data_IF_951684765392
#
_entry.id   IF_951684765392
#
_cell.length_a   1.000
_cell.length_b   1.000
_cell.length_c   1.000
_cell.angle_alpha   90.00
_cell.angle_beta   90.00
_cell.angle_gamma   90.00
#
_symmetry.space_group_name_H-M   'P 1'
#
loop_
_entity.id
_entity.type
_entity.pdbx_description
1 polymer ?
#
# COMPACT_ATOMS: atom_id res chain seq x y z
N UNK A 1 24.12 -36.96 14.48
CA UNK A 1 23.50 -35.92 14.23
C UNK A 1 22.44 -35.36 14.88
N UNK A 2 22.33 -34.22 16.04
CA UNK A 2 21.42 -33.45 16.81
C UNK A 2 21.51 -32.20 16.72
N UNK A 3 20.60 -31.46 16.12
CA UNK A 3 19.96 -30.08 16.49
C UNK A 3 18.18 -30.26 16.16
N UNK A 4 17.41 -30.46 16.67
CA UNK A 4 15.88 -30.09 15.94
C UNK A 4 15.40 -29.12 17.52
N UNK A 5 15.95 -28.98 18.88
CA UNK A 5 15.39 -28.16 19.91
C UNK A 5 16.14 -26.68 19.76
N UNK A 6 16.59 -26.37 18.89
CA UNK A 6 16.54 -25.01 18.66
C UNK A 6 15.93 -23.90 18.03
N UNK A 7 15.63 -24.77 16.96
CA UNK A 7 14.53 -24.19 16.33
C UNK A 7 12.76 -23.55 16.92
N UNK A 8 12.21 -24.73 17.42
CA UNK A 8 11.38 -24.41 18.60
C UNK A 8 11.65 -22.96 19.71
N UNK A 9 12.61 -22.78 19.87
CA UNK A 9 12.70 -21.60 21.15
C UNK A 9 13.17 -20.06 20.13
N UNK A 10 13.99 -20.49 18.54
CA UNK A 10 14.10 -19.73 18.03
C UNK A 10 12.80 -19.11 17.34
N UNK A 11 12.11 -19.88 17.04
CA UNK A 11 10.48 -19.26 16.52
C UNK A 11 9.55 -18.91 17.41
N UNK A 12 9.40 -19.20 18.81
CA UNK A 12 8.97 -18.63 19.74
C UNK A 12 9.74 -17.22 20.28
N UNK A 13 10.51 -17.32 19.84
CA UNK A 13 11.48 -16.11 20.44
C UNK A 13 11.12 -14.68 19.27
N UNK A 14 11.14 -15.46 18.06
CA UNK A 14 10.66 -14.31 16.71
C UNK A 14 8.95 -14.31 16.95
N UNK A 15 8.45 -14.87 17.47
CA UNK A 15 6.78 -15.31 17.35
C UNK A 15 6.43 -14.16 18.47
N UNK A 16 7.00 -13.89 19.91
CA UNK A 16 7.01 -13.35 20.91
C UNK A 16 7.51 -11.77 20.46
N UNK A 17 8.21 -11.66 20.00
CA UNK A 17 8.87 -10.20 19.17
C UNK A 17 7.88 -9.36 18.37
N UNK A 18 7.73 -10.07 17.82
CA UNK A 18 6.77 -9.97 16.61
C UNK A 18 4.97 -9.24 16.91
N UNK A 19 4.56 -9.99 17.81
CA UNK A 19 3.37 -10.43 18.33
C UNK A 19 2.62 -9.24 18.74
N UNK A 20 3.88 -8.03 19.10
CA UNK A 20 3.05 -7.04 19.79
C UNK A 20 2.65 -5.85 18.49
N UNK A 21 3.77 -6.01 17.56
CA UNK A 21 3.49 -5.47 16.32
C UNK A 21 2.17 -6.26 15.19
N UNK A 22 2.23 -7.42 15.40
CA UNK A 22 1.39 -8.25 14.26
C UNK A 22 -0.09 -7.89 15.31
N UNK A 23 -0.44 -7.69 16.46
CA UNK A 23 -1.37 -7.12 17.25
C UNK A 23 -1.84 -6.31 16.78
N UNK A 24 -0.82 -5.36 16.78
CA UNK A 24 -1.45 -3.61 16.56
C UNK A 24 -1.67 -3.48 15.35
N UNK A 25 -1.01 -3.73 14.94
CA UNK A 25 -1.64 -4.00 12.78
C UNK A 25 -3.14 -4.46 12.64
N UNK A 26 -2.87 -5.69 13.13
CA UNK A 26 -4.29 -6.55 13.11
C UNK A 26 -5.35 -5.56 13.77
N UNK A 27 -5.43 -4.92 14.84
CA UNK A 27 -6.25 -4.12 15.79
C UNK A 27 -7.16 -2.84 14.85
N UNK A 28 -5.75 -2.06 14.14
CA UNK A 28 -5.70 -0.75 13.77
C UNK A 28 -5.85 -0.97 11.93
N UNK A 29 -5.71 -2.12 11.22
CA UNK A 29 -5.59 -1.77 10.01
C UNK A 29 -6.43 -3.04 9.89
N UNK A 30 -6.42 -3.82 9.82
CA UNK A 30 -6.77 -5.57 9.60
C UNK A 30 -8.18 -5.34 9.92
N UNK A 31 -8.60 -4.70 11.42
CA UNK A 31 -9.74 -5.02 12.02
C UNK A 31 -10.62 -3.73 10.87
N UNK A 32 -10.33 -2.73 10.45
CA UNK A 32 -10.99 -1.45 10.24
C UNK A 32 -11.16 -1.58 9.03
N UNK A 33 -10.07 -1.93 8.31
CA UNK A 33 -10.39 -2.77 7.17
C UNK A 33 -11.29 -3.97 6.58
N UNK A 34 -11.50 -5.29 7.13
CA UNK A 34 -12.40 -6.29 7.39
C UNK A 34 -14.02 -5.55 7.25
N UNK A 35 -13.96 -4.27 8.48
CA UNK A 35 -15.35 -3.88 8.57
C UNK A 35 -15.51 -2.85 7.31
N UNK A 36 -14.57 -2.28 6.75
CA UNK A 36 -15.03 -1.68 5.42
C UNK A 36 -15.49 -2.40 4.43
N UNK A 37 -14.98 -3.84 4.30
CA UNK A 37 -15.29 -4.62 2.93
C UNK A 37 -16.91 -5.20 3.71
N UNK A 38 -16.96 -5.55 4.42
CA UNK A 38 -18.48 -6.12 4.98
C UNK A 38 -19.14 -4.78 4.73
N UNK A 39 -18.77 -3.58 5.58
CA UNK A 39 -20.24 -2.28 4.93
C UNK A 39 -20.29 -2.12 3.87
N UNK A 40 -19.38 -1.99 2.70
CA UNK A 40 -19.60 -1.96 1.56
C UNK A 40 -20.02 -2.76 0.69
N UNK A 41 -20.40 -4.01 1.14
CA UNK A 41 -21.77 -4.77 0.93
C UNK A 41 -23.17 -4.90 1.65
N UNK A 42 -22.82 -3.40 2.37
CA UNK A 42 -24.07 -2.83 3.05
C UNK A 42 -24.83 -1.98 2.54
N UNK A 43 -26.37 -1.22 1.99
CA UNK A 43 -26.48 -0.44 1.85
C UNK A 43 -26.33 0.32 3.14
N UNK A 44 -25.59 1.18 3.77
CA UNK A 44 -25.69 2.03 4.43
C UNK A 44 -25.26 3.67 4.67
N UNK A 45 -26.48 4.53 4.96
CA UNK A 45 -26.30 5.96 4.57
C UNK A 45 -25.45 6.84 5.87
N UNK A 46 -25.14 6.36 6.55
CA UNK A 46 -24.12 7.11 7.56
C UNK A 46 -25.11 7.22 8.87
N UNK A 47 -26.03 7.37 8.84
CA UNK A 47 -27.18 7.76 10.18
C UNK A 47 -28.18 6.76 10.10
N UNK A 48 -28.37 5.59 9.13
CA UNK A 48 -29.83 5.08 9.52
C UNK A 48 -29.44 3.74 10.11
N UNK A 49 -30.06 3.43 11.33
CA UNK A 49 -30.05 1.50 11.83
C UNK A 49 -30.47 0.91 11.06
N UNK A 50 -30.85 0.80 9.80
CA UNK A 50 -31.36 -0.08 8.96
C UNK A 50 -29.91 -0.59 7.98
N UNK A 51 -28.77 -1.30 8.12
CA UNK A 51 -28.21 -1.46 7.43
C UNK A 51 -29.21 -2.97 6.50
N UNK A 52 -28.63 -2.77 5.36
CA UNK A 52 -29.70 -3.74 4.11
C UNK A 52 -27.92 -4.58 3.48
N UNK A 53 -28.41 -5.64 3.74
CA UNK A 53 -27.40 -6.23 2.74
C UNK A 53 -28.03 -6.65 1.40
N UNK A 54 -27.10 -5.58 0.81
CA UNK A 54 -27.64 -5.62 -0.63
C UNK A 54 -26.42 -6.35 -1.98
N UNK A 55 -25.52 -7.00 -1.15
CA UNK A 55 -23.98 -7.86 -1.54
C UNK A 55 -23.74 -7.08 -2.67
N UNK A 56 -23.33 -7.33 -4.29
CA UNK A 56 -22.18 -6.83 -4.88
C UNK A 56 -22.73 -5.22 -5.46
N UNK A 57 -24.49 -4.80 -5.53
CA UNK A 57 -25.17 -4.07 -5.89
C UNK A 57 -24.43 -2.89 -6.00
N UNK A 58 -23.97 -2.15 -4.69
CA UNK A 58 -23.13 -0.76 -4.79
C UNK A 58 -22.04 -0.66 -5.66
N UNK A 59 -21.72 -1.73 -6.15
CA UNK A 59 -20.03 -1.88 -7.23
C UNK A 59 -20.55 -1.27 -8.17
N UNK A 60 -21.33 -2.18 -8.94
CA UNK A 60 -22.55 -2.12 -9.80
C UNK A 60 -22.60 -0.58 -10.08
N UNK A 61 -23.31 -0.12 -9.43
CA UNK A 61 -23.88 1.32 -9.07
C UNK A 61 -22.60 2.28 -9.51
N UNK A 62 -21.49 1.91 -8.38
CA UNK A 62 -20.24 3.03 -9.00
C UNK A 62 -19.50 2.75 -10.31
N UNK A 63 -19.42 1.79 -10.76
CA UNK A 63 -18.82 0.99 -12.35
C UNK A 63 -19.85 1.50 -12.66
N UNK A 64 -21.17 2.17 -13.17
CA UNK A 64 -21.81 2.28 -13.72
C UNK A 64 -21.98 4.05 -14.06
N UNK A 65 -20.81 4.94 -12.98
CA UNK A 65 -21.12 6.10 -12.52
C UNK A 65 -19.94 6.47 -13.72
N UNK A 66 -19.94 7.49 -14.25
CA UNK A 66 -18.95 8.21 -15.32
C UNK A 66 -17.97 8.81 -14.34
N UNK A 67 -18.35 9.59 -13.03
CA UNK A 67 -17.73 10.12 -12.46
C UNK A 67 -16.67 9.62 -11.64
N UNK A 68 -17.49 8.12 -11.20
CA UNK A 68 -16.16 7.30 -10.45
C UNK A 68 -15.26 6.45 -11.70
N UNK A 69 -15.70 5.98 -12.95
CA UNK A 69 -14.48 5.37 -13.94
C UNK A 69 -13.68 6.90 -14.14
N UNK A 70 -13.78 8.29 -14.09
CA UNK A 70 -12.87 9.17 -14.76
C UNK A 70 -11.90 9.31 -13.39
N UNK A 71 -12.55 9.02 -12.42
CA UNK A 71 -11.81 9.52 -10.98
C UNK A 71 -10.59 8.28 -10.64
N UNK A 72 -11.30 6.77 -11.20
CA UNK A 72 -10.52 5.39 -10.75
C UNK A 72 -9.11 5.69 -12.28
N UNK A 73 -9.42 6.21 -13.69
CA UNK A 73 -8.46 6.23 -14.40
C UNK A 73 -7.15 7.76 -13.97
N UNK A 74 -7.73 8.75 -13.65
CA UNK A 74 -7.13 9.57 -13.40
C UNK A 74 -5.96 9.51 -12.64
N UNK A 75 -6.82 8.34 -11.07
CA UNK A 75 -5.38 7.91 -10.34
C UNK A 75 -4.72 6.96 -10.73
N UNK A 76 -4.74 6.08 -11.46
CA UNK A 76 -4.38 4.86 -12.46
C UNK A 76 -3.38 5.87 -13.28
N UNK A 77 -3.62 6.86 -13.73
CA UNK A 77 -2.38 7.80 -14.54
C UNK A 77 -1.55 8.31 -14.11
N UNK A 78 -2.16 8.60 -13.06
CA UNK A 78 -1.41 9.33 -11.53
C UNK A 78 -0.27 8.46 -11.45
N UNK A 79 -1.07 6.99 -10.63
CA UNK A 79 0.40 6.39 -10.57
C UNK A 79 1.40 5.55 -11.30
N UNK A 80 0.67 5.02 -12.22
CA UNK A 80 1.66 4.75 -13.51
C UNK A 80 2.43 5.89 -14.01
N UNK A 81 1.75 7.12 -14.22
CA UNK A 81 2.94 8.05 -15.09
C UNK A 81 3.48 8.56 -14.07
N UNK A 82 3.26 8.85 -13.07
CA UNK A 82 4.25 9.33 -11.92
C UNK A 82 5.42 9.12 -11.40
N UNK A 83 4.90 7.45 -11.06
CA UNK A 83 5.88 6.37 -10.93
C UNK A 83 6.80 6.43 -12.33
N UNK A 84 6.50 5.94 -13.27
CA UNK A 84 7.75 5.72 -14.31
C UNK A 84 8.18 7.36 -14.99
N UNK A 85 7.99 8.45 -14.72
CA UNK A 85 8.07 9.40 -14.43
C UNK A 85 9.74 9.34 -13.70
N UNK A 86 9.10 9.38 -12.59
CA UNK A 86 9.86 9.15 -11.25
C UNK A 86 11.15 8.34 -11.61
N UNK A 87 11.33 6.57 -11.96
CA UNK A 87 11.75 6.07 -12.60
C UNK A 87 12.48 6.83 -13.49
N UNK A 88 12.40 7.47 -14.26
CA UNK A 88 13.03 7.62 -15.77
C UNK A 88 14.15 8.58 -15.47
N UNK A 89 13.83 9.66 -14.62
CA UNK A 89 14.19 10.73 -14.18
C UNK A 89 15.45 10.13 -13.25
N UNK A 90 14.87 9.35 -12.41
CA UNK A 90 15.99 8.54 -10.96
C UNK A 90 17.55 7.53 -11.88
N UNK A 91 16.93 7.03 -13.03
CA UNK A 91 17.65 6.44 -14.03
C UNK A 91 18.36 7.36 -14.97
N UNK A 92 17.91 8.19 -15.83
CA UNK A 92 18.75 9.33 -16.37
C UNK A 92 20.08 9.85 -15.43
N UNK A 93 19.70 10.37 -14.17
CA UNK A 93 20.39 11.42 -13.16
C UNK A 93 21.35 9.92 -12.30
N UNK A 94 21.13 8.84 -12.40
CA UNK A 94 22.11 7.77 -11.82
C UNK A 94 23.28 7.21 -12.90
N UNK A 95 22.54 7.59 -14.39
CA UNK A 95 23.45 7.31 -15.21
C UNK A 95 24.52 8.48 -15.44
N UNK A 96 23.83 9.86 -15.27
CA UNK A 96 24.58 11.58 -15.41
C UNK A 96 25.86 11.27 -14.75
N UNK A 97 25.57 10.67 -13.17
CA UNK A 97 26.25 10.53 -11.98
C UNK A 97 27.55 9.82 -12.20
N UNK A 98 27.29 8.12 -12.68
CA UNK A 98 28.19 7.17 -13.11
C UNK A 98 29.65 8.20 -13.94
N UNK A 99 29.13 8.90 -14.79
CA UNK A 99 29.97 9.31 -16.13
C UNK A 99 30.82 9.70 -15.72
N UNK A 100 31.37 10.77 -14.80
CA UNK A 100 32.37 11.54 -14.38
C UNK A 100 32.38 13.09 -14.82
N UNK A 101 31.17 13.15 -15.68
CA UNK A 101 31.17 14.68 -15.96
C UNK A 101 30.60 16.01 -15.43
N UNK A 102 30.46 16.88 -15.30
CA UNK A 102 30.84 18.30 -14.45
C UNK A 102 29.78 18.22 -13.45
N UNK A 103 28.68 17.56 -13.98
CA UNK A 103 27.29 17.49 -12.80
C UNK A 103 27.68 16.25 -11.38
N UNK A 104 28.51 15.26 -11.88
CA UNK A 104 28.95 14.43 -10.88
C UNK A 104 29.72 15.18 -9.68
N UNK A 105 30.56 16.14 -10.25
CA UNK A 105 31.21 17.02 -9.41
C UNK A 105 30.21 18.24 -8.67
N UNK A 106 29.28 18.49 -9.21
CA UNK A 106 28.33 19.63 -8.77
C UNK A 106 27.79 19.06 -7.41
N UNK A 107 27.28 17.68 -7.95
CA UNK A 107 25.95 16.84 -6.66
C UNK A 107 27.14 15.94 -5.79
N UNK A 108 28.51 16.04 -5.63
CA UNK A 108 29.38 15.57 -4.62
C UNK A 108 29.59 17.07 -3.52
N UNK A 109 29.86 17.75 -4.13
CA UNK A 109 29.99 19.63 -3.21
C UNK A 109 28.71 19.79 -2.77
N UNK A 110 27.54 19.28 -2.95
CA UNK A 110 26.33 19.96 -2.34
C UNK A 110 25.98 18.55 -1.27
N UNK A 111 26.70 17.61 -1.65
CA UNK A 111 26.50 16.47 -0.41
C UNK A 111 27.49 16.58 0.43
N UNK A 112 28.48 17.31 0.38
CA UNK A 112 29.43 17.20 1.35
C UNK A 112 29.72 18.52 2.42
#
# INVERSE_FOLDING_TARGET
MRPRRRDFARTRFIIGFLSPAVILYAAFVGYPLVQALILSLYRFRGVSARRKFIGLENFEKLWADDIFRRAVTNNLLLLVGAGAAILVLALLLSHALRGGGRMAKVARAVYL
#
